data_IF_632326944109
#
_entry.id   IF_632326944109
#
_cell.length_a   1.000
_cell.length_b   1.000
_cell.length_c   1.000
_cell.angle_alpha   90.00
_cell.angle_beta   90.00
_cell.angle_gamma   90.00
#
_symmetry.space_group_name_H-M   'P 1'
#
loop_
_entity.id
_entity.type
_entity.pdbx_description
1 polymer ?
#
# COMPACT_ATOMS: atom_id res chain seq x y z
N UNK A 1 -19.82 14.11 -44.74
CA UNK A 1 -20.59 14.79 -43.80
C UNK A 1 -22.07 14.72 -43.84
N UNK A 2 -22.86 13.73 -42.78
CA UNK A 2 -24.04 13.52 -42.45
C UNK A 2 -24.89 14.66 -42.06
N UNK A 3 -25.86 14.77 -41.88
CA UNK A 3 -27.07 15.58 -41.62
C UNK A 3 -27.89 14.88 -40.83
N UNK A 4 -28.30 14.96 -39.96
CA UNK A 4 -29.58 14.98 -39.02
C UNK A 4 -30.84 16.05 -39.22
N UNK A 5 -31.62 14.82 -39.58
CA UNK A 5 -33.08 16.19 -39.99
C UNK A 5 -33.61 16.48 -38.71
N UNK A 6 -33.93 15.68 -37.51
CA UNK A 6 -34.58 15.53 -36.29
C UNK A 6 -33.55 16.83 -35.49
N UNK A 7 -32.60 17.11 -35.49
CA UNK A 7 -30.88 17.58 -34.38
C UNK A 7 -30.60 18.71 -35.27
N UNK A 8 -31.20 19.08 -36.79
CA UNK A 8 -30.89 20.07 -37.63
C UNK A 8 -29.19 20.10 -37.83
N UNK A 9 -28.32 19.35 -37.62
CA UNK A 9 -27.35 19.26 -37.23
C UNK A 9 -26.38 18.67 -38.25
N UNK A 10 -24.83 19.18 -39.11
CA UNK A 10 -24.39 18.42 -39.91
C UNK A 10 -23.25 17.35 -38.81
N UNK A 11 -22.92 16.82 -38.74
CA UNK A 11 -21.86 15.86 -38.13
C UNK A 11 -21.21 15.23 -39.16
N UNK A 12 -19.80 15.51 -38.53
CA UNK A 12 -18.61 14.29 -39.11
C UNK A 12 -18.49 13.24 -38.99
N UNK A 13 -19.00 12.16 -39.77
CA UNK A 13 -18.85 10.42 -38.98
C UNK A 13 -19.92 9.67 -40.15
N UNK A 14 -18.50 8.40 -39.59
CA UNK A 14 -19.08 7.23 -40.18
C UNK A 14 -20.51 6.52 -39.36
N UNK A 15 -20.69 6.77 -38.73
CA UNK A 15 -21.74 6.03 -38.13
C UNK A 15 -23.13 6.23 -38.58
N UNK A 16 -23.99 5.05 -38.30
CA UNK A 16 -25.82 5.50 -39.23
C UNK A 16 -26.30 5.91 -38.52
N UNK A 17 -25.48 6.26 -37.59
CA UNK A 17 -27.55 7.17 -36.20
C UNK A 17 -26.33 8.44 -35.99
N UNK A 18 -27.49 9.37 -35.19
CA UNK A 18 -26.59 10.33 -35.41
C UNK A 18 -26.57 10.53 -33.45
N UNK A 19 -25.65 11.02 -33.04
CA UNK A 19 -24.93 10.48 -31.44
C UNK A 19 -26.00 11.17 -30.16
N UNK A 20 -26.89 11.95 -30.78
CA UNK A 20 -27.59 13.10 -30.01
C UNK A 20 -28.91 12.29 -29.94
N UNK A 21 -29.53 12.34 -30.69
CA UNK A 21 -30.69 11.61 -30.72
C UNK A 21 -30.97 10.25 -32.20
N UNK A 22 -30.51 9.91 -31.72
CA UNK A 22 -30.23 7.95 -32.57
C UNK A 22 -30.86 7.92 -34.34
N UNK A 23 -31.18 9.25 -34.43
CA UNK A 23 -32.09 9.02 -35.62
C UNK A 23 -31.16 8.38 -36.55
N UNK A 24 -31.72 7.95 -37.64
CA UNK A 24 -30.98 7.39 -39.01
C UNK A 24 -30.26 8.97 -39.82
N UNK A 25 -29.11 8.93 -40.17
CA UNK A 25 -28.11 10.06 -40.67
C UNK A 25 -28.56 10.30 -42.30
N UNK A 26 -28.81 10.93 -42.63
CA UNK A 26 -28.75 11.48 -43.88
C UNK A 26 -27.50 11.71 -44.97
N UNK A 27 -26.87 11.07 -45.82
CA UNK A 27 -25.89 11.56 -46.31
C UNK A 27 -25.02 10.74 -46.75
N UNK A 28 -23.74 10.50 -47.50
CA UNK A 28 -22.72 9.47 -48.10
C UNK A 28 -21.91 9.38 -47.25
N UNK A 29 -21.26 8.13 -46.63
CA UNK A 29 -19.81 8.09 -45.60
C UNK A 29 -18.64 8.87 -46.80
N UNK A 30 -18.22 10.22 -46.03
CA UNK A 30 -17.01 10.79 -46.41
C UNK A 30 -16.05 9.44 -46.66
N UNK A 31 -15.50 9.08 -47.58
CA UNK A 31 -14.15 8.23 -48.34
C UNK A 31 -13.56 9.50 -47.82
N UNK A 32 -12.27 8.92 -46.92
CA UNK A 32 -11.09 9.42 -46.63
C UNK A 32 -11.02 10.26 -44.99
N UNK A 33 -11.93 10.34 -43.90
CA UNK A 33 -11.64 10.43 -42.60
C UNK A 33 -10.53 9.50 -42.14
N UNK A 34 -9.37 10.53 -42.15
CA UNK A 34 -8.24 9.88 -41.43
C UNK A 34 -9.27 9.98 -39.95
N UNK A 35 -9.52 8.77 -39.53
CA UNK A 35 -9.41 9.16 -37.89
C UNK A 35 -8.13 10.01 -37.37
N UNK A 36 -9.07 11.06 -36.60
CA UNK A 36 -8.00 11.75 -36.12
C UNK A 36 -7.67 11.46 -34.66
N UNK A 37 -7.97 10.43 -34.38
CA UNK A 37 -7.29 9.96 -33.09
C UNK A 37 -6.54 8.25 -33.32
N UNK A 38 -5.91 8.45 -32.80
CA UNK A 38 -4.42 6.93 -32.97
C UNK A 38 -5.42 6.22 -32.19
N UNK A 39 -5.66 4.34 -32.56
CA UNK A 39 -6.35 3.67 -32.21
C UNK A 39 -6.11 3.44 -31.13
N UNK A 40 -6.41 2.92 -29.76
CA UNK A 40 -6.41 3.19 -28.64
C UNK A 40 -5.75 1.70 -28.65
N UNK A 41 -4.35 2.01 -28.49
CA UNK A 41 -3.41 1.01 -28.31
C UNK A 41 -3.01 0.29 -26.80
N UNK A 42 -4.13 -0.47 -26.49
CA UNK A 42 -3.78 -0.81 -24.75
C UNK A 42 -2.83 -2.04 -24.88
N UNK A 43 -1.33 -0.98 -24.82
CA UNK A 43 -0.31 -1.75 -24.57
C UNK A 43 0.14 -2.69 -23.64
N UNK A 44 -0.70 -2.43 -22.38
CA UNK A 44 -0.13 -2.42 -21.21
C UNK A 44 -1.32 -4.08 -20.59
N UNK A 45 -2.23 -4.26 -21.14
CA UNK A 45 -3.66 -4.71 -20.98
C UNK A 45 -3.27 -6.34 -20.39
N UNK A 46 -2.21 -7.02 -21.51
CA UNK A 46 -1.77 -8.49 -21.43
C UNK A 46 -0.66 -8.38 -20.52
N UNK A 47 0.41 -7.77 -20.10
CA UNK A 47 1.54 -8.00 -19.27
C UNK A 47 1.54 -8.30 -18.35
N UNK A 48 0.48 -7.24 -17.46
CA UNK A 48 -0.05 -7.57 -15.81
C UNK A 48 -0.81 -8.55 -15.47
N UNK A 49 -1.32 -9.38 -15.94
CA UNK A 49 -2.07 -10.78 -15.65
C UNK A 49 -0.74 -11.73 -15.80
N UNK A 50 -0.13 -11.78 -16.68
CA UNK A 50 0.86 -12.59 -16.84
C UNK A 50 1.92 -12.73 -15.52
N UNK A 51 2.33 -11.26 -15.72
CA UNK A 51 3.36 -11.14 -14.35
C UNK A 51 3.44 -11.82 -13.07
N UNK A 52 1.34 -11.21 -12.97
CA UNK A 52 1.00 -11.90 -11.79
C UNK A 52 0.61 -13.30 -11.54
N UNK A 53 0.70 -13.77 -13.04
CA UNK A 53 0.13 -15.37 -12.42
C UNK A 53 1.78 -16.18 -12.54
N UNK A 54 2.90 -15.41 -13.04
CA UNK A 54 4.14 -16.04 -13.33
C UNK A 54 4.94 -15.59 -11.09
N UNK A 55 4.46 -14.55 -10.86
CA UNK A 55 4.78 -14.26 -9.37
C UNK A 55 4.41 -14.98 -8.36
N UNK A 56 2.31 -15.68 -8.73
CA UNK A 56 2.01 -16.07 -7.72
C UNK A 56 2.71 -17.77 -7.90
N UNK A 57 2.86 -18.53 -9.26
CA UNK A 57 3.21 -19.69 -9.19
C UNK A 57 4.20 -19.75 -8.76
N UNK A 58 5.98 -18.85 -8.92
CA UNK A 58 6.97 -18.81 -7.97
C UNK A 58 7.51 -18.77 -6.81
N UNK A 59 5.74 -17.81 -6.22
CA UNK A 59 5.69 -18.27 -4.73
C UNK A 59 5.03 -19.59 -4.30
N UNK A 60 4.89 -20.14 -4.49
CA UNK A 60 3.97 -21.24 -4.70
C UNK A 60 4.90 -22.19 -4.36
N UNK A 61 5.89 -22.16 -5.85
CA UNK A 61 6.86 -23.35 -5.09
C UNK A 61 8.36 -22.95 -4.57
N UNK A 62 7.92 -21.91 -4.72
CA UNK A 62 9.37 -21.55 -3.29
C UNK A 62 9.10 -22.09 -2.28
N UNK A 63 7.40 -21.63 -1.25
CA UNK A 63 6.97 -22.41 -0.27
C UNK A 63 7.15 -23.65 -0.16
N UNK A 64 6.67 -24.60 -1.36
CA UNK A 64 6.92 -26.06 -1.02
C UNK A 64 8.00 -26.37 -1.02
N UNK A 65 8.87 -26.12 -2.02
CA UNK A 65 10.63 -26.43 -1.80
C UNK A 65 11.05 -26.14 -0.23
N UNK A 66 11.06 -24.75 0.29
CA UNK A 66 11.27 -24.44 1.76
C UNK A 66 10.56 -25.97 2.59
N UNK A 67 9.22 -26.18 2.48
CA UNK A 67 8.55 -26.66 3.60
C UNK A 67 9.32 -28.11 3.48
N UNK A 68 10.04 -28.74 1.98
CA UNK A 68 10.20 -30.16 1.74
C UNK A 68 11.63 -29.79 2.23
N UNK A 69 12.44 -29.25 1.83
CA UNK A 69 13.43 -28.98 2.87
C UNK A 69 13.71 -29.17 4.30
N UNK A 70 12.54 -28.54 4.72
CA UNK A 70 12.02 -28.18 6.37
C UNK A 70 12.32 -30.07 6.75
N UNK A 71 11.27 -30.37 6.02
CA UNK A 71 10.83 -31.53 6.04
C UNK A 71 11.90 -32.73 6.42
N UNK A 72 12.63 -32.74 5.76
CA UNK A 72 13.86 -33.66 5.11
C UNK A 72 14.51 -33.29 6.09
N UNK A 73 15.21 -32.39 6.72
CA UNK A 73 16.55 -31.71 8.09
C UNK A 73 16.01 -31.84 9.31
N UNK A 74 14.74 -32.35 9.97
CA UNK A 74 13.87 -32.69 10.84
C UNK A 74 14.47 -33.22 11.80
N UNK A 75 15.45 -34.11 11.39
CA UNK A 75 16.25 -35.11 12.30
C UNK A 75 17.10 -34.37 12.67
N UNK A 76 18.11 -33.92 12.02
CA UNK A 76 19.27 -32.67 12.27
C UNK A 76 18.67 -31.93 13.16
N UNK A 77 17.89 -30.66 12.30
CA UNK A 77 17.06 -29.26 13.43
C UNK A 77 15.75 -29.54 13.62
N UNK A 78 14.85 -30.03 15.06
CA UNK A 78 13.92 -30.08 15.03
C UNK A 78 13.15 -28.50 15.64
N UNK A 79 13.88 -27.34 14.56
CA UNK A 79 13.30 -26.36 14.41
C UNK A 79 12.42 -26.15 13.00
N UNK A 80 11.72 -25.60 13.09
CA UNK A 80 10.74 -25.13 11.81
C UNK A 80 11.14 -23.48 11.26
N UNK A 81 12.96 -23.87 11.04
CA UNK A 81 13.45 -22.91 10.28
C UNK A 81 13.00 -21.80 9.16
N UNK A 82 12.26 -23.24 8.40
CA UNK A 82 11.26 -22.56 7.19
C UNK A 82 10.53 -21.34 7.14
N UNK A 83 9.89 -21.07 8.48
CA UNK A 83 8.66 -19.83 8.62
C UNK A 83 9.29 -18.88 8.49
N UNK A 84 10.68 -18.54 8.74
CA UNK A 84 11.39 -17.49 8.45
C UNK A 84 11.36 -16.76 6.88
N UNK A 85 12.39 -17.93 5.93
CA UNK A 85 11.94 -17.51 4.66
C UNK A 85 10.58 -17.46 4.08
N UNK A 86 9.79 -18.47 4.73
CA UNK A 86 8.06 -18.32 3.66
C UNK A 86 7.67 -16.95 4.37
N UNK A 87 7.70 -16.56 5.34
CA UNK A 87 6.91 -15.44 5.84
C UNK A 87 8.08 -14.01 5.01
N UNK A 88 9.12 -14.03 4.92
CA UNK A 88 9.45 -13.47 4.31
C UNK A 88 9.28 -13.28 2.65
N UNK A 89 9.20 -14.43 2.13
CA UNK A 89 8.58 -14.36 0.82
C UNK A 89 7.07 -13.90 0.43
N UNK A 90 6.36 -14.37 1.29
CA UNK A 90 5.27 -14.02 1.64
C UNK A 90 4.68 -12.24 1.46
N UNK A 91 5.70 -11.62 2.51
CA UNK A 91 5.88 -10.38 2.65
C UNK A 91 6.11 -9.71 1.47
N UNK A 92 7.42 -10.20 0.77
CA UNK A 92 7.73 -9.36 -1.21
C UNK A 92 6.66 -9.64 -1.28
N UNK A 93 5.86 -10.61 -1.66
CA UNK A 93 4.55 -11.21 -2.92
C UNK A 93 3.68 -9.47 -2.93
N UNK A 94 3.21 -9.68 -1.14
CA UNK A 94 1.94 -8.52 -0.88
C UNK A 94 2.92 -7.03 -1.10
N UNK A 95 4.47 -6.51 -1.27
CA UNK A 95 5.22 -5.71 -1.83
C UNK A 95 4.64 -5.51 -3.00
N UNK A 96 4.99 -6.77 -3.83
CA UNK A 96 5.05 -6.60 -4.99
C UNK A 96 3.41 -6.61 -5.48
N UNK A 97 2.28 -6.94 -5.21
CA UNK A 97 1.37 -7.09 -5.39
C UNK A 97 0.59 -6.00 -5.29
N UNK A 98 0.69 -5.51 -3.91
CA UNK A 98 0.01 -4.13 -2.89
C UNK A 98 0.46 -3.10 -3.38
N UNK A 99 2.06 -3.06 -3.80
CA UNK A 99 2.84 -2.14 -2.81
C UNK A 99 3.21 -0.94 -4.45
N UNK A 100 2.95 -2.24 -5.35
CA UNK A 100 3.38 -1.74 -7.00
C UNK A 100 2.47 -1.98 -7.78
N UNK A 101 1.50 -2.98 -7.94
CA UNK A 101 0.81 -3.20 -8.70
C UNK A 101 -0.42 -2.90 -8.36
N UNK A 102 -1.35 -2.40 -7.21
CA UNK A 102 -2.65 -1.89 -6.45
C UNK A 102 -2.26 -0.09 -7.01
N UNK A 103 -3.75 0.09 -7.13
CA UNK A 103 -4.01 1.87 -7.19
C UNK A 103 -4.55 2.51 -6.10
N UNK A 104 -4.30 1.24 -5.36
CA UNK A 104 -4.74 1.82 -3.75
C UNK A 104 -3.76 3.52 -3.04
N UNK A 105 -4.31 3.90 -2.95
CA UNK A 105 -3.76 5.75 -2.02
C UNK A 105 -2.21 5.19 -1.62
N UNK A 106 -1.02 5.68 -1.91
CA UNK A 106 0.23 5.42 -1.23
C UNK A 106 0.28 5.50 0.19
N UNK A 107 -0.39 6.61 1.09
CA UNK A 107 -0.34 6.33 2.20
C UNK A 107 -0.46 5.34 2.73
N UNK A 108 -2.18 4.64 2.22
CA UNK A 108 -2.51 3.41 2.81
C UNK A 108 -1.77 2.42 2.71
N UNK A 109 -1.11 2.13 1.56
CA UNK A 109 0.06 1.70 0.83
C UNK A 109 1.25 1.31 2.06
N UNK A 110 1.51 2.39 2.16
CA UNK A 110 2.74 2.58 3.00
C UNK A 110 2.39 2.04 4.52
N UNK A 111 1.00 2.90 4.91
CA UNK A 111 0.79 2.20 6.77
C UNK A 111 0.65 0.53 6.94
N UNK A 112 -0.30 -0.11 5.77
CA UNK A 112 -0.05 -1.45 5.44
C UNK A 112 1.10 -2.39 5.37
N UNK A 113 1.91 -1.59 4.77
CA UNK A 113 3.63 -2.30 4.79
C UNK A 113 4.25 -2.41 5.33
N UNK A 114 4.29 -1.23 5.84
CA UNK A 114 5.12 -0.93 7.30
C UNK A 114 4.23 -1.77 8.25
N UNK A 115 3.43 -2.01 8.74
CA UNK A 115 2.63 -2.52 9.81
C UNK A 115 2.73 -4.30 9.50
N UNK A 116 2.85 -4.53 7.96
CA UNK A 116 3.29 -6.11 7.85
C UNK A 116 4.95 -6.25 7.86
N UNK A 117 5.59 -5.31 7.86
CA UNK A 117 7.36 -5.23 8.19
C UNK A 117 7.67 -5.69 9.11
N UNK A 118 6.53 -4.67 9.89
CA UNK A 118 6.83 -4.98 12.06
C UNK A 118 6.78 -6.26 11.89
N UNK A 119 5.25 -6.71 12.03
CA UNK A 119 4.91 -8.28 12.19
C UNK A 119 5.92 -9.04 11.93
N UNK A 120 6.44 -9.50 10.52
CA UNK A 120 7.56 -9.90 9.89
C UNK A 120 8.81 -9.80 10.97
N UNK A 121 9.15 -8.79 11.24
CA UNK A 121 10.61 -8.92 11.99
C UNK A 121 9.88 -9.30 13.49
N UNK A 122 8.82 -9.04 14.00
CA UNK A 122 8.76 -9.59 15.51
C UNK A 122 8.72 -10.97 15.31
N UNK A 123 7.82 -11.75 14.59
CA UNK A 123 7.99 -13.04 13.94
C UNK A 123 9.56 -13.73 14.13
N UNK A 124 10.33 -13.44 13.32
CA UNK A 124 11.62 -13.36 13.19
C UNK A 124 12.55 -13.56 14.34
N UNK A 125 12.20 -12.19 15.16
CA UNK A 125 12.91 -11.90 16.00
C UNK A 125 11.97 -13.19 17.26
N UNK A 126 11.02 -13.20 17.81
CA UNK A 126 10.47 -14.18 18.64
C UNK A 126 11.00 -15.76 18.13
N UNK A 127 11.07 -16.11 17.06
CA UNK A 127 11.80 -17.35 16.46
C UNK A 127 13.26 -17.59 16.98
N UNK A 128 14.16 -16.56 16.45
CA UNK A 128 15.79 -16.08 17.00
C UNK A 128 15.79 -16.07 18.41
N UNK A 129 14.96 -15.41 18.83
CA UNK A 129 14.95 -15.72 20.56
C UNK A 129 14.74 -16.59 21.09
N UNK A 130 13.73 -17.11 21.18
CA UNK A 130 13.52 -18.66 21.44
C UNK A 130 14.08 -20.32 20.75
N UNK A 131 15.20 -19.91 19.73
CA UNK A 131 16.78 -20.78 19.22
C UNK A 131 17.81 -20.43 20.03
N UNK A 132 17.96 -19.09 20.73
CA UNK A 132 19.14 -19.49 20.86
C UNK A 132 18.94 -19.13 23.13
N UNK A 133 20.08 -19.95 23.47
CA UNK A 133 19.63 -20.11 24.83
C UNK A 133 19.93 -18.95 25.43
N UNK A 134 20.54 -18.09 25.03
CA UNK A 134 21.43 -16.85 25.64
C UNK A 134 20.54 -16.01 25.44
N UNK A 135 20.12 -15.61 26.90
CA UNK A 135 18.79 -14.48 27.31
C UNK A 135 19.64 -13.25 27.30
N UNK A 136 20.78 -12.79 26.07
CA UNK A 136 21.40 -11.58 26.52
C UNK A 136 21.13 -10.52 25.11
N UNK A 137 20.71 -10.78 24.24
CA UNK A 137 20.30 -10.44 22.95
C UNK A 137 18.66 -9.48 23.52
N UNK A 138 18.73 -8.55 23.60
CA UNK A 138 17.52 -7.47 23.64
C UNK A 138 16.59 -8.24 22.82
N UNK A 139 15.10 -7.78 22.76
CA UNK A 139 14.87 -8.10 21.70
C UNK A 139 14.51 -7.21 20.42
N UNK A 140 15.31 -7.39 19.56
CA UNK A 140 16.30 -6.14 19.11
C UNK A 140 14.93 -5.51 17.73
N UNK A 141 13.94 -6.34 17.58
CA UNK A 141 12.81 -6.07 16.51
C UNK A 141 11.72 -4.60 18.10
N UNK A 142 11.61 -4.98 18.44
CA UNK A 142 11.07 -3.89 19.77
C UNK A 142 11.50 -3.02 20.10
N UNK A 143 12.73 -3.15 20.48
CA UNK A 143 14.06 -2.51 20.80
C UNK A 143 13.62 -1.15 19.96
N UNK A 144 14.68 -1.38 18.66
CA UNK A 144 14.91 -0.56 17.73
C UNK A 144 13.87 -0.82 16.23
N UNK A 145 13.88 -1.73 15.70
CA UNK A 145 13.65 -1.58 14.46
C UNK A 145 11.50 -0.89 14.50
N UNK A 146 10.57 -1.57 15.10
CA UNK A 146 9.87 -1.07 15.69
C UNK A 146 9.55 0.55 15.69
N UNK A 147 9.98 1.08 16.78
CA UNK A 147 10.14 2.25 16.53
C UNK A 147 10.25 2.97 15.22
N UNK A 148 11.59 2.83 15.00
CA UNK A 148 12.05 3.73 13.75
C UNK A 148 11.56 3.41 12.39
N UNK A 149 10.74 2.25 12.08
CA UNK A 149 9.71 2.02 11.00
C UNK A 149 8.15 2.72 11.11
N UNK A 150 8.27 2.69 12.57
CA UNK A 150 6.40 3.66 12.78
C UNK A 150 7.47 5.26 12.61
N UNK A 151 8.09 5.68 12.86
CA UNK A 151 9.06 7.17 12.47
C UNK A 151 9.12 7.49 11.55
N UNK A 152 9.68 6.48 11.16
CA UNK A 152 10.09 6.61 9.40
C UNK A 152 8.51 6.82 8.24
N UNK A 153 7.78 5.99 8.36
CA UNK A 153 6.86 5.92 8.36
C UNK A 153 5.97 7.23 7.97
N UNK A 154 5.56 7.67 9.48
CA UNK A 154 5.04 9.05 9.60
C UNK A 154 5.83 10.48 9.09
N UNK A 155 7.10 10.27 9.15
CA UNK A 155 7.75 11.20 8.02
C UNK A 155 7.74 11.10 6.29
N UNK A 156 7.64 9.74 6.21
CA UNK A 156 7.17 9.52 4.88
C UNK A 156 6.01 10.61 4.50
N UNK A 157 4.84 9.88 5.37
CA UNK A 157 3.43 10.37 4.63
C UNK A 157 3.53 11.86 4.84
N UNK A 158 3.99 12.39 5.87
CA UNK A 158 4.11 13.84 6.15
C UNK A 158 5.25 14.64 4.69
N UNK A 159 5.96 13.99 4.11
CA UNK A 159 6.74 14.35 2.68
C UNK A 159 5.75 14.44 2.02
N UNK A 160 5.26 13.49 1.50
CA UNK A 160 4.17 13.20 0.33
C UNK A 160 3.27 14.16 0.62
N UNK A 161 2.47 14.33 1.78
CA UNK A 161 1.38 15.82 2.12
C UNK A 161 2.29 16.48 1.35
N UNK A 162 2.85 17.01 2.15
CA UNK A 162 4.09 18.20 1.40
C UNK A 162 4.27 18.78 0.32
N UNK A 163 5.20 17.70 -0.48
CA UNK A 163 5.34 17.63 -1.82
C UNK A 163 4.26 17.51 -2.85
N UNK A 164 3.43 16.72 -2.55
CA UNK A 164 2.01 16.68 -3.47
C UNK A 164 1.41 17.66 -3.62
N UNK A 165 1.21 18.42 -2.68
CA UNK A 165 0.14 19.42 -2.42
C UNK A 165 -1.59 18.98 -3.12
N UNK A 166 -1.58 17.83 -2.64
CA UNK A 166 -2.46 16.88 -3.27
C UNK A 166 -3.52 17.27 -2.03
N UNK A 167 -5.17 17.38 -2.07
CA UNK A 167 -5.75 17.43 -0.74
C UNK A 167 -5.55 16.47 -0.07
N UNK A 168 -5.06 16.91 0.93
CA UNK A 168 -4.88 16.77 2.35
C UNK A 168 -5.70 15.80 3.05
N UNK A 169 -7.19 16.19 2.50
CA UNK A 169 -7.88 15.43 3.24
C UNK A 169 -8.36 13.53 3.03
N UNK A 170 -8.02 13.01 2.47
CA UNK A 170 -7.35 11.78 1.70
C UNK A 170 -6.43 11.13 2.71
N UNK A 171 -5.60 12.29 3.24
CA UNK A 171 -4.05 11.91 3.36
C UNK A 171 -4.28 11.75 4.80
N UNK A 172 -5.07 12.23 5.44
CA UNK A 172 -5.23 13.18 7.07
C UNK A 172 -5.14 11.95 8.29
N UNK A 173 -6.34 10.70 7.20
CA UNK A 173 -6.39 10.02 8.32
C UNK A 173 -5.70 8.72 8.46
N UNK A 174 -4.70 8.54 7.13
CA UNK A 174 -3.75 7.75 7.32
C UNK A 174 -2.62 8.23 8.27
N UNK A 175 -2.38 9.58 8.37
CA UNK A 175 -1.50 10.32 9.03
C UNK A 175 -1.81 10.01 10.22
N UNK A 176 -3.40 10.30 10.93
CA UNK A 176 -3.78 9.99 12.21
C UNK A 176 -3.56 8.50 12.57
N UNK A 177 -3.77 7.35 11.52
CA UNK A 177 -3.68 5.84 12.14
C UNK A 177 -1.87 5.81 12.29
N UNK A 178 -1.36 6.39 11.47
CA UNK A 178 0.30 5.96 12.09
C UNK A 178 0.73 6.33 12.97
N UNK A 179 0.35 8.10 13.56
CA UNK A 179 0.83 8.55 14.51
C UNK A 179 0.32 8.00 15.69
N UNK A 180 -1.01 7.04 16.04
CA UNK A 180 -1.65 6.65 16.90
C UNK A 180 -0.55 5.29 17.20
N UNK A 181 -0.84 4.48 16.08
CA UNK A 181 0.13 3.21 16.24
C UNK A 181 1.82 3.53 16.51
N UNK A 182 2.37 4.81 16.30
CA UNK A 182 3.43 5.46 17.14
C UNK A 182 3.23 5.13 18.28
N UNK A 183 2.74 5.94 18.89
CA UNK A 183 2.47 5.37 20.46
C UNK A 183 2.70 3.98 20.98
N UNK A 184 2.59 3.32 20.25
CA UNK A 184 2.91 1.74 21.09
C UNK A 184 3.83 1.13 21.73
N UNK A 185 5.03 1.98 21.04
CA UNK A 185 6.31 1.49 21.83
C UNK A 185 6.37 2.32 23.27
N UNK A 186 5.91 3.37 23.26
CA UNK A 186 6.08 4.11 24.86
C UNK A 186 5.24 3.04 25.56
N UNK A 187 3.90 2.41 24.94
CA UNK A 187 2.96 1.65 26.13
C UNK A 187 4.10 0.02 26.07
N UNK A 188 4.54 -0.17 25.22
CA UNK A 188 5.72 -1.25 25.46
C UNK A 188 6.73 -1.19 26.37
N UNK A 189 7.04 0.20 26.33
CA UNK A 189 8.11 0.61 27.63
C UNK A 189 7.37 0.57 29.20
N UNK A 190 6.38 1.14 29.05
CA UNK A 190 5.48 0.85 30.27
C UNK A 190 5.28 -0.50 30.93
N UNK A 191 5.26 -1.48 30.15
CA UNK A 191 4.90 -2.76 30.27
C UNK A 191 6.33 -3.53 30.28
N UNK A 192 7.39 -3.07 30.40
CA UNK A 192 8.71 -3.78 30.41
C UNK A 192 9.01 -4.99 29.61
N UNK A 193 8.56 -4.41 27.91
CA UNK A 193 8.80 -5.31 26.82
C UNK A 193 9.75 -4.63 26.33
N UNK A 194 10.23 -3.60 26.03
CA UNK A 194 10.72 -3.06 25.80
C UNK A 194 12.38 -2.50 26.82
N UNK A 195 13.59 -2.81 26.34
CA UNK A 195 14.69 -2.65 27.24
C UNK A 195 15.40 -1.39 27.10
N UNK A 196 15.32 -1.25 25.69
CA UNK A 196 16.16 0.10 25.21
C UNK A 196 14.99 1.25 24.83
N UNK A 197 14.65 2.48 26.02
CA UNK A 197 13.88 3.29 25.86
C UNK A 197 13.80 4.47 24.71
N UNK A 198 15.22 5.01 24.24
CA UNK A 198 15.60 5.96 24.09
C UNK A 198 14.69 6.22 22.48
N UNK A 199 14.91 4.98 21.47
CA UNK A 199 14.08 4.63 20.42
C UNK A 199 12.59 4.98 19.94
N UNK A 200 12.04 4.02 20.94
CA UNK A 200 10.77 4.63 21.74
C UNK A 200 10.55 6.31 21.74
N UNK A 201 11.01 6.55 22.60
CA UNK A 201 11.14 8.33 23.15
C UNK A 201 11.29 8.41 22.05
N UNK A 202 12.12 8.49 21.20
CA UNK A 202 11.95 9.32 19.76
C UNK A 202 10.90 9.65 18.90
N UNK A 203 9.82 8.31 18.28
CA UNK A 203 9.56 7.99 17.73
C UNK A 203 8.36 8.48 18.47
N UNK A 204 7.73 8.51 19.79
CA UNK A 204 6.75 9.31 20.55
C UNK A 204 6.54 10.69 20.07
N UNK A 205 7.75 11.42 20.46
CA UNK A 205 8.48 13.09 20.25
C UNK A 205 8.15 13.29 19.13
N UNK A 206 8.52 12.62 17.67
CA UNK A 206 7.93 12.65 16.67
C UNK A 206 6.37 12.38 16.46
N UNK A 207 5.80 11.17 16.76
CA UNK A 207 4.30 11.32 16.59
C UNK A 207 3.93 12.52 16.91
N UNK A 208 3.88 12.85 18.55
CA UNK A 208 3.00 13.77 19.46
C UNK A 208 3.85 15.55 18.56
N UNK A 209 4.95 15.75 18.25
CA UNK A 209 5.18 17.06 17.24
C UNK A 209 4.00 16.54 15.96
N UNK A 210 4.11 15.74 15.22
CA UNK A 210 3.18 15.98 14.16
C UNK A 210 2.05 15.66 14.46
N UNK A 211 1.42 15.23 15.54
CA UNK A 211 -0.08 15.89 16.03
C UNK A 211 -0.44 16.91 16.06
N UNK A 212 0.79 17.65 17.08
CA UNK A 212 0.20 19.15 17.44
C UNK A 212 0.24 20.13 15.75
N UNK A 213 1.07 19.51 15.11
CA UNK A 213 1.46 20.25 13.66
C UNK A 213 0.00 20.11 13.18
N UNK A 214 -0.51 19.03 13.11
CA UNK A 214 -1.80 18.43 12.17
C UNK A 214 -2.85 19.46 12.92
N UNK A 215 -2.88 19.45 14.51
CA UNK A 215 -3.95 20.47 14.92
C UNK A 215 -4.09 22.05 15.26
N UNK A 216 -2.75 22.41 14.66
CA UNK A 216 -2.78 23.52 14.62
C UNK A 216 -2.87 24.31 13.52
N UNK A 217 -2.13 24.03 12.38
CA UNK A 217 -2.36 23.85 10.81
C UNK A 217 -3.97 23.53 9.99
N UNK A 218 -4.34 22.24 10.28
CA UNK A 218 -5.44 22.18 9.46
C UNK A 218 -6.10 21.54 10.97
N UNK A 219 -7.02 22.24 11.56
CA UNK A 219 -7.77 22.00 12.48
C UNK A 219 -9.28 22.51 11.89
N UNK A 220 -9.99 22.51 10.65
CA UNK A 220 -11.39 22.40 9.80
C UNK A 220 -11.19 21.34 9.27
N UNK A 221 -10.07 20.73 8.69
CA UNK A 221 -10.10 19.75 8.25
C UNK A 221 -10.36 18.05 8.69
N UNK A 222 -10.27 18.50 9.91
CA UNK A 222 -10.26 17.07 11.01
C UNK A 222 -11.55 17.11 11.55
N UNK A 223 -11.89 18.17 11.64
CA UNK A 223 -13.30 18.16 11.92
C UNK A 223 -14.43 17.77 10.94
N UNK A 224 -14.31 18.56 9.79
CA UNK A 224 -15.16 17.69 8.79
C UNK A 224 -15.06 16.07 7.95
N UNK A 225 -13.46 15.92 8.22
CA UNK A 225 -13.30 14.35 7.72
C UNK A 225 -14.28 13.63 9.38
N UNK A 226 -14.24 13.83 10.70
CA UNK A 226 -14.35 12.76 11.99
C UNK A 226 -15.96 13.14 11.68
N UNK A 227 -16.79 14.52 11.33
CA UNK A 227 -18.16 14.41 10.95
C UNK A 227 -18.75 13.50 9.68
N UNK A 228 -17.99 13.59 9.00
CA UNK A 228 -18.43 12.93 7.46
C UNK A 228 -18.16 10.93 7.82
N UNK A 229 -17.22 10.55 8.41
CA UNK A 229 -17.42 9.19 9.02
C UNK A 229 -18.27 9.09 10.13
N UNK A 230 -18.33 9.65 10.85
CA UNK A 230 -19.05 9.31 12.37
C UNK A 230 -20.93 9.98 12.20
N UNK A 231 -20.95 10.98 11.45
CA UNK A 231 -22.06 10.81 10.94
C UNK A 231 -22.87 12.24 12.15
N UNK A 232 -21.74 12.47 13.20
CA UNK A 232 -22.40 13.83 13.63
C UNK A 232 -22.36 15.10 13.97
#
# INVERSE_FOLDING_TARGET
MKYCAKCKIKINTNNKYCPLCQQVLEGENTKGLIEKYPEYVSVNRKIFPLTKKIIRFATILSIIILLVINLATLDENPELWSLIPIGSIFYFWIVISFGVLSKENIAFRLVILTFLLIALLILIDEFTYVASEVNYLGRWSYDYLMPFLLASCNLAISIIILIKRIDYRDYIIYLLTIVFLSLAPIILVFLDVIVVNWPAMMAFGLAVFILLFIIFFFPKSIKDEIKKRFHA
#
